data_IF_828829740264
#
_entry.id   IF_828829740264
#
_cell.length_a   1.000
_cell.length_b   1.000
_cell.length_c   1.000
_cell.angle_alpha   90.00
_cell.angle_beta   90.00
_cell.angle_gamma   90.00
#
_symmetry.space_group_name_H-M   'P 1'
#
loop_
_entity.id
_entity.type
_entity.pdbx_description
1 polymer ?
#
# COMPACT_ATOMS: atom_id res chain seq x y z
N UNK A 1 5.21 -0.32 -12.46
CA UNK A 1 6.39 1.36 -12.94
C UNK A 1 5.11 1.53 -14.36
N UNK A 2 4.92 2.50 -14.59
CA UNK A 2 4.73 2.86 -15.74
C UNK A 2 6.11 3.22 -17.17
N UNK A 3 5.81 2.82 -18.06
CA UNK A 3 7.27 2.88 -19.15
C UNK A 3 6.80 3.91 -20.24
N UNK A 4 5.44 4.36 -20.04
CA UNK A 4 5.54 5.64 -21.07
C UNK A 4 4.89 5.08 -22.57
N UNK A 5 4.40 3.78 -22.69
CA UNK A 5 4.38 3.22 -24.16
C UNK A 5 3.19 2.55 -23.87
N UNK A 6 2.24 2.62 -22.49
CA UNK A 6 1.52 1.45 -22.60
C UNK A 6 0.95 0.54 -21.92
N UNK A 7 2.97 0.04 -21.69
CA UNK A 7 2.93 -1.29 -20.85
C UNK A 7 3.05 -0.40 -19.90
N UNK A 8 3.33 -1.64 -18.67
CA UNK A 8 3.60 -1.52 -17.01
C UNK A 8 4.66 -2.69 -16.79
N UNK A 9 5.57 -2.27 -16.33
CA UNK A 9 6.58 -3.53 -15.72
C UNK A 9 6.33 -3.55 -14.11
N UNK A 10 5.89 -5.05 -13.49
CA UNK A 10 5.62 -5.35 -12.27
C UNK A 10 6.80 -4.84 -11.33
N UNK A 11 6.83 -4.34 -10.19
CA UNK A 11 7.74 -4.29 -9.02
C UNK A 11 7.20 -5.49 -8.02
N UNK A 12 8.51 -5.34 -7.45
CA UNK A 12 8.51 -6.73 -6.51
C UNK A 12 8.76 -5.78 -5.35
N UNK A 13 8.62 -6.50 -4.21
CA UNK A 13 8.79 -5.59 -2.68
C UNK A 13 8.80 -4.69 -2.21
N UNK A 14 7.34 -4.37 -2.88
CA UNK A 14 6.72 -2.83 -2.45
C UNK A 14 6.08 -3.12 -0.93
N UNK A 15 5.74 -2.12 -0.36
CA UNK A 15 6.01 -2.58 1.17
C UNK A 15 3.83 -2.45 1.25
N UNK A 16 3.25 -2.50 0.01
CA UNK A 16 2.11 -2.64 0.31
C UNK A 16 0.90 -3.62 0.56
N UNK A 17 1.71 -4.52 0.52
CA UNK A 17 1.46 -5.74 1.54
C UNK A 17 1.10 -6.26 2.70
N UNK A 18 2.02 -5.27 2.98
CA UNK A 18 2.10 -5.50 4.40
C UNK A 18 0.46 -4.90 5.43
N UNK A 19 -0.68 -3.79 4.77
CA UNK A 19 -1.14 -3.64 5.11
C UNK A 19 -2.58 -4.25 5.11
N UNK A 20 -2.42 -5.84 4.72
CA UNK A 20 -3.92 -6.72 5.18
C UNK A 20 -5.06 -6.20 4.33
N UNK A 21 -6.45 -6.66 5.56
CA UNK A 21 -7.61 -6.16 4.69
C UNK A 21 -7.66 -4.81 4.99
N UNK A 22 -7.81 -4.23 4.28
CA UNK A 22 -8.50 -3.36 3.90
C UNK A 22 -9.68 -2.23 3.94
N UNK A 23 -10.36 -1.25 4.07
CA UNK A 23 -11.50 -1.21 4.05
C UNK A 23 -11.81 0.40 2.67
N UNK A 24 -10.53 0.89 2.44
CA UNK A 24 -10.08 1.86 1.41
C UNK A 24 -8.63 2.15 1.51
N UNK A 25 -8.02 2.79 0.42
CA UNK A 25 -7.23 3.86 0.60
C UNK A 25 -7.08 5.12 -0.40
N UNK A 26 -6.02 5.74 -0.08
CA UNK A 26 -6.11 7.18 -0.80
C UNK A 26 -4.37 7.65 -0.54
N UNK A 27 -4.54 8.59 -2.20
CA UNK A 27 -3.37 8.57 -2.25
C UNK A 27 -2.91 10.19 -1.51
N UNK A 28 -2.49 10.97 -0.77
CA UNK A 28 -2.14 12.50 -0.50
C UNK A 28 -0.50 12.80 0.15
N UNK A 29 -0.24 13.42 0.00
CA UNK A 29 0.95 14.36 0.24
C UNK A 29 0.79 14.81 2.00
N UNK A 30 1.09 14.14 2.72
CA UNK A 30 0.40 13.72 4.26
C UNK A 30 2.02 14.81 5.06
N UNK A 31 3.03 14.43 4.91
CA UNK A 31 3.79 15.23 5.53
C UNK A 31 4.75 16.30 5.07
N UNK A 32 3.84 17.02 3.54
CA UNK A 32 4.14 17.95 2.83
C UNK A 32 5.55 18.08 2.01
N UNK A 33 6.28 17.23 1.46
CA UNK A 33 7.59 16.69 0.54
C UNK A 33 7.63 16.64 -0.49
N UNK A 34 5.68 17.07 -0.84
CA UNK A 34 5.69 16.91 -2.59
C UNK A 34 5.53 15.43 -2.88
N UNK A 35 5.74 14.32 -2.43
CA UNK A 35 5.97 13.25 -2.92
C UNK A 35 4.41 12.90 -1.98
N UNK A 36 3.79 11.60 -3.28
CA UNK A 36 2.57 11.34 -2.39
C UNK A 36 2.08 9.68 -1.72
N UNK A 37 1.98 10.06 -0.53
CA UNK A 37 1.92 9.55 0.25
C UNK A 37 0.78 7.77 0.15
N UNK A 38 0.91 7.42 0.50
CA UNK A 38 0.19 5.77 -0.14
C UNK A 38 -0.47 5.96 1.65
N UNK A 39 -1.96 6.04 2.39
CA UNK A 39 -3.09 6.24 2.74
C UNK A 39 -4.09 4.78 3.04
N UNK A 40 -3.63 3.58 3.99
CA UNK A 40 -4.59 3.06 3.36
C UNK A 40 -5.17 2.20 5.45
N UNK A 41 -6.69 2.68 5.02
CA UNK A 41 -7.43 2.41 6.65
C UNK A 41 -8.01 0.73 6.11
N UNK A 42 -6.84 0.34 7.26
CA UNK A 42 -6.81 -1.06 7.30
C UNK A 42 -7.86 -1.74 8.98
N UNK A 43 -7.94 -3.43 8.92
CA UNK A 43 -8.52 -3.47 10.26
C UNK A 43 -8.80 -4.39 10.08
N UNK A 44 -8.90 -6.23 10.61
CA UNK A 44 -8.90 -6.90 10.85
C UNK A 44 -8.22 -8.32 12.03
N UNK A 45 -8.88 -8.34 12.91
CA UNK A 45 -7.86 -9.44 13.75
C UNK A 45 -8.58 -10.74 12.96
N UNK A 46 -7.19 -11.35 12.79
CA UNK A 46 -7.44 -12.60 11.71
C UNK A 46 -6.98 -13.40 12.80
N UNK A 47 -5.84 -13.10 13.88
CA UNK A 47 -5.51 -14.16 15.08
C UNK A 47 -4.43 -13.20 15.64
N UNK A 48 -4.05 -13.56 17.20
CA UNK A 48 -2.99 -13.48 18.02
C UNK A 48 -1.82 -12.73 16.82
N UNK A 49 -0.82 -11.02 17.65
CA UNK A 49 -0.21 -10.88 16.21
C UNK A 49 1.20 -11.78 16.03
N UNK A 50 1.06 -13.02 16.58
CA UNK A 50 2.40 -14.19 16.40
C UNK A 50 1.87 -14.85 15.40
N UNK A 51 0.43 -15.26 15.10
CA UNK A 51 0.14 -15.73 14.37
C UNK A 51 -0.74 -15.52 13.38
N UNK A 52 -0.40 -14.21 12.71
CA UNK A 52 -0.92 -13.08 11.56
C UNK A 52 0.13 -13.78 10.42
N UNK A 53 -0.28 -14.53 9.62
CA UNK A 53 0.35 -15.08 8.30
C UNK A 53 1.81 -13.80 7.87
#
# INVERSE_FOLDING_TARGET
>A
RNRGDGTFERIRDSTTDRAGWAWGSAFLDLDNDSDLDLYVANGWISAARDTDL
#
